data_IF_677132553120
#
_entry.id   IF_677132553120
#
_cell.length_a   1.000
_cell.length_b   1.000
_cell.length_c   1.000
_cell.angle_alpha   90.00
_cell.angle_beta   90.00
_cell.angle_gamma   90.00
#
_symmetry.space_group_name_H-M   'P 1'
#
loop_
_entity.id
_entity.type
_entity.pdbx_description
1 polymer ?
#
# COMPACT_ATOMS: atom_id res chain seq x y z
N UNK A 1 2.69 43.48 -13.23
CA UNK A 1 2.07 42.39 -12.08
C UNK A 1 0.87 41.57 -12.12
N UNK A 2 0.30 41.80 -12.52
CA UNK A 2 -1.12 40.63 -12.43
C UNK A 2 -0.81 39.32 -12.97
N UNK A 3 -0.23 39.44 -14.00
CA UNK A 3 0.26 38.54 -14.90
C UNK A 3 1.11 37.22 -13.90
N UNK A 4 2.07 37.56 -13.59
CA UNK A 4 2.99 37.08 -12.53
C UNK A 4 2.35 36.38 -11.44
N UNK A 5 1.09 37.13 -11.14
CA UNK A 5 0.21 36.45 -9.71
C UNK A 5 -0.04 35.26 -10.60
N UNK A 6 -1.44 35.44 -11.33
CA UNK A 6 -2.00 34.53 -11.92
C UNK A 6 -1.39 33.13 -12.34
N UNK A 7 0.00 33.28 -12.92
CA UNK A 7 0.71 32.59 -13.29
C UNK A 7 1.23 31.29 -11.84
N UNK A 8 1.87 32.31 -10.88
CA UNK A 8 1.98 31.39 -9.98
C UNK A 8 0.93 30.38 -9.45
N UNK A 9 -0.73 31.07 -8.99
CA UNK A 9 -1.71 30.65 -8.81
C UNK A 9 -2.49 29.19 -9.69
N UNK A 10 -1.80 29.22 -10.93
CA UNK A 10 -2.15 28.07 -12.17
C UNK A 10 -0.55 27.29 -11.69
N UNK A 11 -0.02 27.68 -11.21
CA UNK A 11 1.26 26.79 -10.97
C UNK A 11 0.87 25.82 -9.89
N UNK A 12 0.87 26.86 -8.83
CA UNK A 12 0.27 25.95 -7.38
C UNK A 12 -0.74 24.94 -7.71
N UNK A 13 -2.00 25.35 -8.13
CA UNK A 13 -2.90 24.63 -8.15
C UNK A 13 -2.52 22.77 -9.09
N UNK A 14 -2.04 23.21 -10.25
CA UNK A 14 -1.21 22.12 -10.94
C UNK A 14 -0.59 21.07 -9.97
N UNK A 15 0.36 22.07 -9.33
CA UNK A 15 0.74 21.12 -7.84
C UNK A 15 0.45 20.39 -7.16
N UNK A 16 -0.87 20.68 -7.06
CA UNK A 16 -1.96 20.33 -5.79
C UNK A 16 -2.65 19.51 -6.33
N UNK A 17 -2.72 19.38 -7.74
CA UNK A 17 -4.10 18.73 -8.19
C UNK A 17 -2.79 17.24 -8.59
N UNK A 18 -1.68 17.31 -8.97
CA UNK A 18 -0.38 16.51 -9.27
C UNK A 18 -0.31 15.85 -7.63
N UNK A 19 -0.18 16.08 -6.79
CA UNK A 19 0.34 15.76 -5.56
C UNK A 19 -0.99 15.05 -4.88
N UNK A 20 -2.42 15.40 -5.51
CA UNK A 20 -3.35 14.68 -5.32
C UNK A 20 -3.57 13.17 -6.13
N UNK A 21 -3.34 13.36 -7.29
CA UNK A 21 -3.66 12.54 -8.24
C UNK A 21 -2.08 11.45 -8.03
N UNK A 22 -1.02 11.12 -7.59
CA UNK A 22 -0.29 10.74 -6.78
C UNK A 22 -0.67 9.80 -5.67
N UNK A 23 -1.18 10.62 -4.88
CA UNK A 23 -1.80 10.23 -3.56
C UNK A 23 -2.64 8.93 -4.31
N UNK A 24 -3.75 9.00 -4.93
CA UNK A 24 -4.82 8.30 -5.42
C UNK A 24 -4.23 7.15 -6.11
N UNK A 25 -2.86 6.90 -6.16
CA UNK A 25 -2.56 6.46 -7.63
C UNK A 25 -2.07 4.83 -6.78
N UNK A 26 -2.72 3.47 -7.20
CA UNK A 26 -2.36 2.04 -6.95
C UNK A 26 -1.38 2.24 -6.93
N UNK A 27 -0.50 1.79 -6.20
CA UNK A 27 0.66 0.78 -6.18
C UNK A 27 0.48 -0.81 -5.80
N UNK A 28 0.28 -1.74 -6.58
CA UNK A 28 0.44 -2.94 -6.49
C UNK A 28 2.19 -3.98 -6.16
N UNK A 29 2.22 -4.12 -5.23
CA UNK A 29 3.06 -5.06 -4.71
C UNK A 29 2.36 -6.47 -4.92
N UNK A 30 2.92 -7.50 -5.90
CA UNK A 30 2.97 -8.63 -5.78
C UNK A 30 3.91 -9.64 -5.47
N UNK A 31 3.66 -10.56 -4.89
CA UNK A 31 4.20 -11.88 -4.04
C UNK A 31 3.73 -12.66 -3.67
N UNK A 32 2.90 -12.81 -5.00
CA UNK A 32 1.91 -14.54 -5.26
C UNK A 32 2.82 -15.35 -5.47
N UNK A 33 2.71 -16.63 -4.84
CA UNK A 33 3.47 -18.07 -5.51
C UNK A 33 4.83 -17.75 -5.16
N UNK A 34 5.08 -17.28 -4.38
CA UNK A 34 6.07 -16.83 -3.91
C UNK A 34 7.27 -18.10 -2.91
N UNK A 35 5.88 -18.66 -2.27
CA UNK A 35 6.40 -19.93 -1.43
C UNK A 35 6.72 -19.30 -0.15
N UNK A 36 5.87 -18.12 0.44
CA UNK A 36 6.56 -17.34 1.55
C UNK A 36 6.18 -17.88 2.59
N UNK A 37 6.62 -18.09 3.43
CA UNK A 37 5.91 -18.93 4.80
C UNK A 37 5.75 -17.33 6.11
N UNK A 38 6.14 -15.99 5.62
CA UNK A 38 5.98 -15.11 6.54
C UNK A 38 5.79 -13.72 5.82
N UNK A 39 5.04 -12.66 5.72
CA UNK A 39 5.24 -11.79 4.92
C UNK A 39 6.46 -11.33 5.17
N UNK A 40 7.17 -10.65 3.64
CA UNK A 40 8.66 -10.07 3.61
C UNK A 40 8.21 -8.21 4.48
N UNK A 41 9.19 -8.19 5.47
CA UNK A 41 9.80 -7.10 5.57
C UNK A 41 10.12 -6.16 5.20
N UNK A 42 10.65 -5.87 3.91
CA UNK A 42 11.56 -5.24 2.45
C UNK A 42 10.19 -4.88 1.79
N UNK A 43 9.06 -4.21 2.25
CA UNK A 43 7.85 -3.59 1.20
C UNK A 43 7.62 -2.10 1.35
N UNK A 44 7.31 -1.72 0.38
CA UNK A 44 7.29 -0.60 0.30
C UNK A 44 6.34 0.38 0.90
N UNK A 45 6.54 1.42 1.72
CA UNK A 45 5.05 1.95 2.49
C UNK A 45 4.46 2.92 1.12
N UNK A 46 4.69 2.62 0.56
CA UNK A 46 3.58 3.45 -0.99
C UNK A 46 3.22 2.31 -1.11
N UNK A 47 2.82 1.09 -0.95
CA UNK A 47 1.94 0.17 -1.59
C UNK A 47 0.45 0.41 -0.79
N UNK A 48 -0.35 0.13 -1.64
CA UNK A 48 -1.49 0.52 -1.75
C UNK A 48 -2.33 -1.02 -1.70
N UNK A 49 -1.86 -1.59 -2.33
CA UNK A 49 -2.47 -3.27 -2.90
C UNK A 49 -1.29 -4.27 -2.54
N UNK A 50 -1.19 -5.41 -1.75
CA UNK A 50 -0.53 -6.10 -1.57
C UNK A 50 -1.03 -7.40 -2.06
N UNK A 51 -0.23 -8.40 -2.64
CA UNK A 51 -0.81 -9.56 -3.19
C UNK A 51 0.04 -10.76 -2.80
N UNK A 52 -0.12 -11.19 -1.21
CA UNK A 52 0.45 -12.35 -0.73
C UNK A 52 0.10 -13.45 -1.27
N UNK A 53 -0.93 -13.76 -1.80
CA UNK A 53 -1.77 -15.10 -2.11
C UNK A 53 -1.18 -16.52 -2.76
N UNK A 54 -1.63 -17.86 -2.34
CA UNK A 54 -0.85 -18.59 -2.76
C UNK A 54 0.53 -18.97 -2.31
N UNK A 55 0.44 -18.77 -1.00
CA UNK A 55 1.92 -18.81 -0.36
C UNK A 55 1.51 -19.88 0.84
N UNK A 56 2.79 -20.30 1.61
CA UNK A 56 2.95 -21.15 3.06
C UNK A 56 2.90 -20.54 4.50
N UNK A 57 2.01 -19.20 4.66
CA UNK A 57 1.79 -18.20 5.51
C UNK A 57 0.85 -18.72 6.38
N UNK A 58 1.20 -18.95 7.60
CA UNK A 58 0.13 -19.92 8.58
C UNK A 58 -0.12 -18.35 9.77
N UNK A 59 0.65 -17.44 9.94
CA UNK A 59 0.34 -16.70 10.87
C UNK A 59 0.23 -15.37 10.29
N UNK A 60 -0.18 -14.27 10.62
CA UNK A 60 -0.75 -12.94 10.09
C UNK A 60 -0.71 -12.14 11.66
N UNK A 61 0.30 -11.09 11.59
CA UNK A 61 0.54 -10.98 12.72
C UNK A 61 0.38 -9.16 12.27
N UNK A 62 -0.44 -8.24 13.21
CA UNK A 62 -0.44 -6.08 13.18
C UNK A 62 1.04 -5.59 12.60
N UNK A 63 1.97 -6.25 13.02
CA UNK A 63 3.40 -5.70 12.51
C UNK A 63 4.10 -6.16 11.75
N UNK A 64 3.39 -6.94 10.79
CA UNK A 64 3.67 -7.43 9.48
C UNK A 64 3.10 -6.68 8.05
N UNK A 65 2.55 -5.62 8.46
CA UNK A 65 1.48 -4.66 7.87
C UNK A 65 1.54 -3.45 8.29
N UNK A 66 2.12 -3.19 9.51
CA UNK A 66 2.17 -1.61 9.85
C UNK A 66 2.75 -0.70 9.92
N UNK A 67 3.94 -1.07 9.01
CA UNK A 67 4.66 -0.19 8.26
C UNK A 67 4.02 0.25 6.83
N UNK A 68 3.19 -0.52 6.39
CA UNK A 68 2.37 -0.11 5.32
C UNK A 68 1.35 1.10 5.12
N UNK A 69 1.20 2.23 5.99
CA UNK A 69 0.57 2.94 6.12
C UNK A 69 -0.66 3.77 4.97
N UNK A 70 -0.08 3.37 3.84
CA UNK A 70 -0.92 3.49 3.13
C UNK A 70 -1.71 2.43 2.56
N UNK A 71 -1.82 1.06 3.09
CA UNK A 71 -2.55 -0.63 2.42
C UNK A 71 -3.88 -0.48 2.90
N UNK A 72 -4.22 -0.77 1.32
CA UNK A 72 -5.84 -0.65 1.12
C UNK A 72 -6.09 -1.81 1.11
N UNK A 73 -5.68 -2.68 0.32
CA UNK A 73 -6.42 -4.15 -0.01
C UNK A 73 -4.96 -5.12 0.40
N UNK A 74 -5.24 -6.35 0.55
CA UNK A 74 -4.53 -7.38 1.25
C UNK A 74 -5.13 -8.47 0.75
N UNK A 75 -4.22 -9.27 -0.11
CA UNK A 75 -5.35 -10.27 -1.10
C UNK A 75 -4.21 -11.64 -0.33
N UNK A 76 -4.60 -12.50 0.37
CA UNK A 76 -4.27 -13.43 1.37
C UNK A 76 -4.85 -14.87 1.22
N UNK A 77 -5.66 -14.67 0.09
CA UNK A 77 -6.15 -16.29 -0.41
C UNK A 77 -5.20 -17.28 -1.03
N UNK A 78 -5.66 -18.59 -0.60
CA UNK A 78 -4.70 -19.94 -0.46
C UNK A 78 -3.19 -19.61 -0.06
N UNK A 79 -3.74 -19.95 1.64
CA UNK A 79 -2.55 -19.77 3.05
C UNK A 79 -2.80 -20.69 3.23
N UNK A 80 -1.97 -20.85 4.88
CA UNK A 80 -2.35 -22.07 5.21
C UNK A 80 -2.61 -21.35 7.05
N UNK A 81 -3.26 -20.24 6.82
CA UNK A 81 -3.52 -19.24 7.94
C UNK A 81 -4.77 -19.74 8.96
N UNK A 82 -3.65 -20.11 10.12
CA UNK A 82 -4.54 -20.34 11.60
C UNK A 82 -4.52 -19.49 12.34
N UNK A 83 -3.82 -18.84 12.50
CA UNK A 83 -3.80 -17.35 13.65
C UNK A 83 -3.76 -16.25 12.66
N UNK A 84 -4.79 -15.01 13.30
CA UNK A 84 -5.16 -14.13 12.17
C UNK A 84 -5.21 -12.88 13.18
N UNK A 85 -4.56 -12.24 13.83
CA UNK A 85 -4.59 -11.06 14.50
C UNK A 85 -5.50 -9.56 13.83
N UNK A 86 -6.45 -9.63 14.85
CA UNK A 86 -8.26 -8.98 14.18
C UNK A 86 -7.31 -7.28 13.94
N UNK A 87 -6.42 -6.75 14.76
CA UNK A 87 -5.99 -5.87 15.07
C UNK A 87 -5.31 -5.29 13.69
N UNK A 88 -4.98 -6.45 12.52
CA UNK A 88 -4.86 -6.32 11.09
C UNK A 88 -5.71 -4.97 10.57
N UNK A 89 -7.16 -5.47 11.13
CA UNK A 89 -7.79 -4.67 9.98
C UNK A 89 -8.83 -2.94 10.78
N UNK A 90 -8.07 -3.02 11.84
CA UNK A 90 -8.33 -1.61 12.70
C UNK A 90 -8.33 -0.41 11.74
#
# INVERSE_FOLDING_TARGET
MPSIFHFAIIFMLILQIRIQLSEESEFLVDRSKNGLIHVPKDLSQKTTILNISQNYISELWTSDILSLSKLRILIISHNRIQYLDISVFK
#
